data_IF_367830957963
#
_entry.id   IF_367830957963
#
_cell.length_a   1.000
_cell.length_b   1.000
_cell.length_c   1.000
_cell.angle_alpha   90.00
_cell.angle_beta   90.00
_cell.angle_gamma   90.00
#
_symmetry.space_group_name_H-M   'P 1'
#
loop_
_entity.id
_entity.type
_entity.pdbx_description
1 polymer ?
#
# COMPACT_ATOMS: atom_id res chain seq x y z
N UNK A 1 24.00 -22.14 -0.86
CA UNK A 1 22.57 -22.29 -0.71
C UNK A 1 21.47 -21.10 -0.95
N UNK A 2 20.45 -21.75 -1.86
CA UNK A 2 19.94 -20.69 -2.03
C UNK A 2 19.44 -19.95 -1.24
N UNK A 3 18.99 -18.78 -0.67
CA UNK A 3 18.27 -18.35 -0.04
C UNK A 3 16.81 -18.44 -0.43
N UNK A 4 15.88 -19.12 0.98
CA UNK A 4 14.58 -19.58 0.63
C UNK A 4 13.89 -18.60 1.14
N UNK A 5 12.63 -18.53 1.41
CA UNK A 5 11.44 -17.58 1.84
C UNK A 5 11.43 -18.15 3.33
N UNK A 6 11.74 -19.29 3.57
CA UNK A 6 12.03 -19.66 5.05
C UNK A 6 13.44 -19.53 5.80
N UNK A 7 14.68 -19.55 5.28
CA UNK A 7 15.45 -18.75 5.29
C UNK A 7 15.29 -16.97 5.61
N UNK A 8 14.15 -16.72 4.66
CA UNK A 8 14.17 -15.01 5.20
C UNK A 8 12.88 -14.83 6.45
N UNK A 9 12.39 -15.94 6.71
CA UNK A 9 11.32 -15.51 7.78
C UNK A 9 12.05 -15.36 9.18
N UNK A 10 12.94 -16.63 8.91
CA UNK A 10 13.94 -16.61 10.47
C UNK A 10 14.53 -15.21 10.67
N UNK A 11 14.94 -14.82 9.55
CA UNK A 11 15.69 -13.12 9.84
C UNK A 11 14.78 -12.02 10.48
N UNK A 12 13.49 -11.90 9.86
CA UNK A 12 12.51 -11.58 9.96
C UNK A 12 11.91 -11.70 11.43
N UNK A 13 11.59 -12.61 12.02
CA UNK A 13 11.22 -13.14 13.39
C UNK A 13 10.75 -12.19 14.11
N UNK A 14 11.28 -10.94 14.53
CA UNK A 14 11.17 -10.71 15.89
C UNK A 14 9.68 -9.69 15.55
N UNK A 15 8.94 -9.64 14.71
CA UNK A 15 7.57 -9.07 14.31
C UNK A 15 6.66 -10.30 14.25
N UNK A 16 6.88 -11.76 14.40
CA UNK A 16 5.76 -12.59 13.94
C UNK A 16 4.73 -12.24 14.01
N UNK A 17 3.85 -11.69 15.26
CA UNK A 17 2.82 -12.07 15.50
C UNK A 17 1.71 -10.58 15.18
N UNK A 18 2.40 -9.74 14.30
CA UNK A 18 2.04 -8.34 13.45
C UNK A 18 2.30 -8.91 12.18
N UNK A 19 2.54 -9.63 11.86
CA UNK A 19 2.79 -10.11 10.13
C UNK A 19 1.92 -11.27 10.15
N UNK A 20 1.46 -11.86 11.03
CA UNK A 20 0.19 -12.71 11.18
C UNK A 20 -0.92 -12.20 10.91
N UNK A 21 -1.29 -11.16 11.82
CA UNK A 21 -2.41 -10.29 11.83
C UNK A 21 -3.25 -9.96 10.67
N UNK A 22 -2.20 -8.56 10.11
CA UNK A 22 -2.78 -8.17 9.03
C UNK A 22 -2.82 -8.91 7.72
N UNK A 23 -2.50 -10.14 7.12
CA UNK A 23 -3.13 -11.33 6.22
C UNK A 23 -4.04 -11.74 6.74
N UNK A 24 -4.07 -11.96 7.72
CA UNK A 24 -5.51 -12.93 8.58
C UNK A 24 -6.63 -12.05 8.47
N UNK A 25 -6.79 -11.08 8.91
CA UNK A 25 -7.38 -9.59 9.01
C UNK A 25 -8.36 -9.57 7.77
N UNK A 26 -7.07 -9.27 6.55
CA UNK A 26 -7.55 -9.43 4.81
C UNK A 26 -8.23 -10.43 4.76
N UNK A 27 -7.86 -11.61 4.84
CA UNK A 27 -8.51 -13.37 4.50
C UNK A 27 -9.94 -13.47 5.35
N UNK A 28 -9.99 -12.72 6.33
CA UNK A 28 -11.54 -12.64 7.15
C UNK A 28 -12.80 -11.76 6.53
N UNK A 29 -11.89 -10.09 5.69
CA UNK A 29 -12.62 -9.71 4.87
C UNK A 29 -13.03 -9.94 4.31
N UNK A 30 -11.67 -10.68 3.16
CA UNK A 30 -12.77 -11.14 1.87
C UNK A 30 -13.39 -12.01 2.04
N UNK A 31 -14.30 -12.92 2.85
CA UNK A 31 -14.92 -13.53 3.44
C UNK A 31 -16.15 -13.18 3.76
N UNK A 32 -16.32 -11.79 3.88
CA UNK A 32 -17.52 -11.39 4.14
C UNK A 32 -18.37 -11.10 2.78
N UNK A 33 -20.26 -11.22 2.95
CA UNK A 33 -20.41 -10.72 2.24
C UNK A 33 -20.71 -9.16 1.06
N UNK A 34 -21.13 -8.61 0.07
CA UNK A 34 -20.29 -7.93 -0.72
C UNK A 34 -21.08 -6.62 0.49
N UNK A 35 -22.36 -7.14 0.94
CA UNK A 35 -22.90 -5.84 2.01
C UNK A 35 -22.27 -5.22 3.41
N UNK A 36 -21.73 -6.76 3.70
CA UNK A 36 -20.51 -6.74 4.92
C UNK A 36 -19.16 -5.47 4.78
N UNK A 37 -18.40 -5.97 3.30
CA UNK A 37 -17.80 -5.37 2.97
C UNK A 37 -17.60 -3.74 2.88
N UNK A 38 -19.07 -3.91 2.15
CA UNK A 38 -19.11 -1.84 1.52
C UNK A 38 -19.25 -1.31 2.94
N UNK A 39 -20.49 -1.97 4.06
CA UNK A 39 -20.40 -1.29 5.32
C UNK A 39 -19.25 -1.06 6.41
N UNK A 40 -18.81 -2.41 5.74
CA UNK A 40 -17.14 -2.43 7.10
C UNK A 40 -16.40 -1.38 6.40
N UNK A 41 -16.31 -0.94 5.02
CA UNK A 41 -15.19 0.50 4.80
C UNK A 41 -16.02 1.45 5.50
N UNK A 42 -17.17 1.34 4.95
CA UNK A 42 -18.08 2.51 6.29
C UNK A 42 -17.60 3.02 7.19
N UNK A 43 -17.94 1.99 7.96
CA UNK A 43 -17.66 1.93 9.83
C UNK A 43 -16.17 2.56 10.21
N UNK A 44 -15.25 1.28 8.98
CA UNK A 44 -13.88 1.94 9.35
C UNK A 44 -13.67 3.01 8.85
N UNK A 45 -13.90 4.11 8.13
CA UNK A 45 -13.58 5.21 7.47
C UNK A 45 -14.32 6.43 8.89
N UNK A 46 -15.61 5.57 9.24
CA UNK A 46 -15.94 6.84 10.30
C UNK A 46 -15.12 6.63 11.46
N UNK A 47 -14.42 5.93 11.91
CA UNK A 47 -13.80 5.47 13.01
C UNK A 47 -12.09 6.10 12.71
N UNK A 48 -11.55 5.90 11.70
CA UNK A 48 -10.10 6.11 11.31
C UNK A 48 -10.54 7.65 10.90
N UNK A 49 -11.02 8.34 10.76
CA UNK A 49 -11.48 9.48 9.90
C UNK A 49 -11.22 9.96 10.98
N UNK A 50 -11.24 10.36 12.45
CA UNK A 50 -11.23 10.88 13.32
C UNK A 50 -9.57 11.08 13.42
N UNK A 51 -8.60 9.75 13.32
CA UNK A 51 -6.94 9.68 13.67
C UNK A 51 -6.21 9.68 12.53
N UNK A 52 -6.95 9.58 11.16
CA UNK A 52 -5.98 9.67 9.40
C UNK A 52 -6.16 11.20 9.40
N UNK A 53 -5.81 11.56 9.85
CA UNK A 53 -5.67 13.44 9.21
C UNK A 53 -5.64 13.13 7.32
N UNK A 54 -6.80 14.08 6.95
CA UNK A 54 -7.28 13.92 5.26
C UNK A 54 -6.09 14.17 4.54
N UNK A 55 -5.26 12.59 3.65
CA UNK A 55 -4.41 13.03 2.65
C UNK A 55 -4.87 14.26 1.86
N UNK A 56 -3.85 14.99 1.26
CA UNK A 56 -4.10 16.49 0.48
C UNK A 56 -4.24 15.14 -0.64
N UNK A 57 -5.64 15.95 -1.61
CA UNK A 57 -6.04 15.28 -2.51
C UNK A 57 -5.20 15.14 -3.81
N UNK A 58 -4.23 16.31 -3.74
CA UNK A 58 -3.14 15.85 -4.65
C UNK A 58 -1.79 15.20 -4.58
N UNK A 59 -1.46 14.24 -2.82
CA UNK A 59 -0.60 13.29 -2.67
C UNK A 59 -1.49 11.97 -3.71
N UNK A 60 -2.46 11.38 -3.69
CA UNK A 60 -3.18 10.67 -4.05
C UNK A 60 -3.32 10.44 -5.66
N UNK A 61 -2.80 11.50 -5.90
CA UNK A 61 -2.63 11.75 -7.46
C UNK A 61 -4.54 11.63 -8.14
N UNK A 62 -5.08 12.20 -6.96
CA UNK A 62 -7.03 12.03 -7.20
C UNK A 62 -7.46 12.49 -8.59
N UNK A 63 -6.30 13.67 -9.15
CA UNK A 63 -6.58 13.94 -10.67
C UNK A 63 -7.32 12.61 -11.74
N UNK A 64 -6.78 11.58 -11.35
CA UNK A 64 -7.19 10.35 -11.83
C UNK A 64 -8.27 9.90 -11.51
N UNK A 65 -8.81 10.02 -10.24
CA UNK A 65 -10.16 9.43 -9.95
C UNK A 65 -11.00 10.59 -10.04
N UNK A 66 -10.90 11.73 -10.39
CA UNK A 66 -11.78 13.00 -10.18
C UNK A 66 -13.11 12.60 -11.23
N UNK A 67 -12.78 12.54 -12.41
CA UNK A 67 -14.08 12.02 -13.84
C UNK A 67 -14.95 11.32 -13.07
N UNK A 68 -14.25 10.10 -12.53
CA UNK A 68 -15.18 9.18 -12.00
C UNK A 68 -15.90 9.06 -10.83
N UNK A 69 -15.33 9.97 -10.20
CA UNK A 69 -16.29 10.64 -8.79
C UNK A 69 -17.47 11.61 -9.12
N UNK A 70 -17.00 12.40 -10.08
CA UNK A 70 -17.61 13.65 -10.86
C UNK A 70 -19.08 12.51 -11.11
N UNK A 71 -18.63 11.79 -11.89
CA UNK A 71 -20.36 10.89 -12.70
C UNK A 71 -20.79 10.35 -11.57
N UNK A 72 -20.49 9.57 -10.57
CA UNK A 72 -20.66 9.20 -9.38
C UNK A 72 -21.52 10.26 -8.53
N UNK A 73 -20.88 10.78 -8.42
CA UNK A 73 -21.82 12.30 -7.71
C UNK A 73 -23.37 13.04 -8.33
N UNK A 74 -22.76 12.65 -9.56
CA UNK A 74 -24.53 12.95 -10.64
C UNK A 74 -25.43 12.14 -10.63
N UNK A 75 -24.99 11.05 -9.93
CA UNK A 75 -26.04 9.80 -10.11
C UNK A 75 -26.84 9.73 -9.27
N UNK A 76 -28.43 9.27 -9.17
CA UNK A 76 -29.10 8.84 -7.89
C UNK A 76 -28.70 8.05 -7.25
N UNK A 77 -29.07 8.01 -5.79
CA UNK A 77 -28.54 7.22 -4.91
C UNK A 77 -28.71 5.77 -5.36
N UNK A 78 -29.99 4.98 -5.74
CA UNK A 78 -29.57 3.87 -6.29
C UNK A 78 -28.79 3.22 -7.40
N UNK A 79 -28.03 4.42 -8.25
CA UNK A 79 -27.05 3.98 -9.49
C UNK A 79 -25.58 4.39 -8.92
N UNK A 80 -25.41 5.40 -7.62
CA UNK A 80 -24.36 5.08 -6.92
C UNK A 80 -23.99 4.05 -5.97
N UNK A 81 -25.22 3.17 -5.23
CA UNK A 81 -25.04 2.22 -4.46
C UNK A 81 -24.42 1.13 -5.28
N UNK A 82 -25.51 1.30 -6.53
CA UNK A 82 -25.28 -0.25 -7.67
C UNK A 82 -24.04 -0.22 -8.10
N UNK A 83 -22.98 1.20 -8.23
CA UNK A 83 -21.77 1.27 -8.27
C UNK A 83 -21.09 0.76 -7.56
N UNK A 84 -20.98 1.12 -6.29
CA UNK A 84 -20.19 0.27 -5.02
C UNK A 84 -20.45 -1.16 -5.20
N UNK A 85 -21.06 -1.67 -5.75
CA UNK A 85 -21.90 -3.23 -5.59
C UNK A 85 -20.62 -3.60 -6.65
N UNK A 86 -21.27 -2.82 -7.55
CA UNK A 86 -20.37 -3.35 -9.31
C UNK A 86 -19.19 -3.53 -9.04
N UNK A 87 -18.22 -2.72 -8.20
CA UNK A 87 -16.94 -2.42 -7.42
C UNK A 87 -16.65 -3.52 -6.82
N UNK A 88 -17.21 -3.78 -5.67
CA UNK A 88 -17.24 -5.10 -4.90
C UNK A 88 -17.20 -6.39 -5.57
N UNK A 89 -17.91 -6.66 -6.35
CA UNK A 89 -18.58 -7.68 -7.06
C UNK A 89 -17.87 -7.98 -8.57
N UNK A 90 -16.84 -6.83 -8.35
CA UNK A 90 -15.50 -7.09 -9.93
C UNK A 90 -16.49 -7.13 -11.17
N UNK A 91 -17.81 -7.03 -11.35
CA UNK A 91 -18.52 -5.89 -12.33
C UNK A 91 -17.51 -5.87 -13.34
N UNK A 92 -18.43 -6.04 -15.00
CA UNK A 92 -17.79 -5.87 -16.08
C UNK A 92 -18.44 -4.26 -16.73
N UNK A 93 -18.18 -3.47 -15.63
CA UNK A 93 -18.87 -1.81 -16.24
C UNK A 93 -17.09 -0.97 -16.61
N UNK A 94 -17.75 0.18 -17.35
CA UNK A 94 -17.07 1.02 -17.58
C UNK A 94 -16.27 1.94 -16.06
N UNK A 95 -16.64 1.83 -15.04
CA UNK A 95 -16.06 2.56 -13.92
C UNK A 95 -15.43 1.60 -13.11
N UNK A 96 -15.22 0.29 -13.17
CA UNK A 96 -14.42 -0.98 -12.65
C UNK A 96 -13.55 -1.37 -13.40
N UNK A 97 -13.78 -1.08 -14.86
CA UNK A 97 -12.74 -1.55 -15.45
C UNK A 97 -11.61 0.41 -15.42
N UNK A 98 -12.15 1.34 -15.36
CA UNK A 98 -11.18 2.45 -14.95
C UNK A 98 -10.86 2.26 -13.51
N UNK A 99 -11.62 1.65 -12.67
CA UNK A 99 -11.05 1.66 -10.95
C UNK A 99 -10.04 0.93 -11.26
N UNK A 100 -10.07 -0.80 -11.81
CA UNK A 100 -9.04 -1.72 -12.00
C UNK A 100 -7.42 -1.00 -12.50
N UNK A 101 -7.93 0.23 -13.63
CA UNK A 101 -5.95 0.08 -14.12
C UNK A 101 -5.50 1.76 -12.49
N UNK A 102 -6.06 1.88 -11.82
CA UNK A 102 -5.67 3.03 -10.86
C UNK A 102 -4.60 1.93 -9.67
N UNK A 103 -3.63 3.05 -9.66
CA UNK A 103 -2.87 2.25 -8.13
C UNK A 103 -3.74 2.22 -6.90
N UNK A 104 -3.07 0.92 -5.53
CA UNK A 104 -3.47 0.78 -4.39
C UNK A 104 -4.20 2.20 -4.40
N UNK A 105 -3.36 3.09 -3.94
CA UNK A 105 -3.21 4.78 -3.43
C UNK A 105 -4.58 5.39 -4.23
N UNK A 106 -4.60 5.56 -5.11
CA UNK A 106 -5.85 5.99 -6.01
C UNK A 106 -7.35 5.42 -5.47
N UNK A 107 -7.13 4.07 -5.78
CA UNK A 107 -8.37 3.30 -4.59
C UNK A 107 -8.95 3.62 -3.29
N UNK A 108 -8.02 3.74 -2.50
CA UNK A 108 -8.16 3.85 -1.11
C UNK A 108 -8.52 5.18 -0.81
N UNK A 109 -8.10 6.11 -1.64
CA UNK A 109 -8.33 7.59 -1.84
C UNK A 109 -10.01 8.07 -2.18
N UNK A 110 -10.13 6.92 -3.38
CA UNK A 110 -11.39 7.29 -3.93
C UNK A 110 -12.37 6.49 -2.63
N UNK A 111 -12.05 5.91 -2.13
CA UNK A 111 -13.03 5.46 -1.41
C UNK A 111 -13.38 5.82 0.00
N UNK A 112 -12.25 6.84 0.57
CA UNK A 112 -12.05 7.76 1.41
C UNK A 112 -13.07 9.36 1.52
N UNK A 113 -12.98 9.29 -0.40
CA UNK A 113 -13.51 10.06 -0.75
C UNK A 113 -14.97 10.10 -0.67
N UNK A 114 -15.35 8.88 -1.29
CA UNK A 114 -17.35 8.59 -1.12
C UNK A 114 -17.25 8.31 0.24
N UNK A 115 -16.70 7.80 1.65
CA UNK A 115 -17.07 8.35 2.56
C UNK A 115 -17.29 9.49 3.39
N UNK A 116 -16.58 10.81 2.89
CA UNK A 116 -16.67 11.88 3.36
C UNK A 116 -17.74 12.13 2.57
N UNK A 117 -18.03 12.29 1.37
CA UNK A 117 -19.73 12.21 0.51
C UNK A 117 -20.66 11.43 1.25
N UNK A 118 -20.69 10.33 1.62
CA UNK A 118 -21.87 9.65 2.50
C UNK A 118 -22.11 10.12 3.90
N UNK A 119 -20.65 10.87 4.50
CA UNK A 119 -21.19 11.98 5.48
C UNK A 119 -22.24 12.71 5.35
N UNK A 120 -21.70 13.47 4.08
CA UNK A 120 -22.80 14.96 3.78
C UNK A 120 -23.64 15.22 2.73
N UNK A 121 -24.20 13.50 2.88
CA UNK A 121 -25.19 13.30 2.35
C UNK A 121 -25.31 13.30 0.25
N UNK A 122 -23.94 13.51 0.00
CA UNK A 122 -23.75 13.81 -1.53
C UNK A 122 -23.96 12.05 -2.40
N UNK A 123 -23.20 11.33 -1.24
CA UNK A 123 -23.40 9.89 -1.69
C UNK A 123 -24.15 8.98 -1.16
N UNK A 124 -24.80 7.49 -1.02
CA UNK A 124 -25.71 7.42 -0.71
C UNK A 124 -24.99 6.72 0.76
N UNK A 125 -25.55 7.26 1.55
CA UNK A 125 -24.67 6.44 3.14
C UNK A 125 -25.34 4.92 3.35
N UNK A 126 -24.93 4.10 3.81
CA UNK A 126 -24.66 2.68 4.26
C UNK A 126 -26.46 2.90 5.48
N UNK A 127 -27.45 2.53 5.43
CA UNK A 127 -28.28 2.30 6.30
C UNK A 127 -28.12 2.57 7.64
N UNK A 128 -28.53 3.59 8.61
CA UNK A 128 -28.35 3.76 9.58
C UNK A 128 -28.85 2.82 10.63
N UNK A 129 -30.10 2.03 10.43
CA UNK A 129 -29.81 0.54 11.02
C UNK A 129 -29.28 -0.34 10.18
N UNK A 130 -28.38 -0.85 9.88
CA UNK A 130 -27.28 -1.31 8.98
C UNK A 130 -26.38 -2.11 10.40
N UNK A 131 -26.58 -2.91 10.50
CA UNK A 131 -25.67 -3.95 11.73
C UNK A 131 -24.97 -4.91 10.76
N UNK A 132 -23.67 -4.56 11.23
CA UNK A 132 -22.48 -5.81 10.81
C UNK A 132 -22.84 -6.89 11.48
N UNK A 133 -22.36 -7.90 10.18
CA UNK A 133 -22.40 -9.14 10.99
C UNK A 133 -21.28 -9.46 12.22
N UNK A 134 -21.29 -10.86 12.70
CA UNK A 134 -20.71 -10.42 13.99
C UNK A 134 -19.15 -11.19 13.14
N UNK A 135 -18.94 -12.01 12.15
CA UNK A 135 -17.60 -11.92 11.12
C UNK A 135 -16.98 -10.24 11.07
N UNK A 136 -18.52 -9.31 10.40
CA UNK A 136 -17.43 -8.65 10.06
C UNK A 136 -17.29 -6.98 11.45
N UNK A 137 -17.53 -7.31 12.21
CA UNK A 137 -17.71 -6.71 13.22
C UNK A 137 -16.63 -6.82 14.13
N UNK A 138 -16.18 -8.45 14.11
CA UNK A 138 -14.66 -9.23 14.71
C UNK A 138 -13.95 -8.37 13.61
N UNK A 139 -13.68 -8.39 11.96
CA UNK A 139 -12.66 -7.63 11.48
C UNK A 139 -12.61 -6.23 11.69
N UNK A 140 -13.45 -5.33 12.42
CA UNK A 140 -13.58 -4.13 12.55
C UNK A 140 -13.00 -3.79 14.19
N UNK A 141 -12.60 -5.01 15.07
CA UNK A 141 -12.43 -4.75 16.23
C UNK A 141 -10.87 -5.25 16.31
N UNK A 142 -10.18 -5.87 14.92
CA UNK A 142 -8.94 -6.47 14.74
C UNK A 142 -8.70 -5.16 14.11
N UNK A 143 -9.17 -4.16 13.36
CA UNK A 143 -8.55 -2.91 12.71
C UNK A 143 -8.40 -1.85 14.19
N UNK A 144 -9.09 -1.99 15.18
CA UNK A 144 -8.82 -0.81 16.15
C UNK A 144 -7.86 -1.08 16.85
N UNK A 145 -7.69 -2.07 16.73
CA UNK A 145 -6.44 -2.36 17.85
C UNK A 145 -5.01 -2.79 17.07
N UNK A 146 -5.22 -2.27 16.15
CA UNK A 146 -3.53 -2.24 15.34
C UNK A 146 -3.34 -0.91 14.73
N UNK A 147 -1.66 -0.86 14.81
CA UNK A 147 -1.25 0.95 14.94
C UNK A 147 -1.57 1.22 13.26
N UNK A 148 -1.39 2.61 13.37
CA UNK A 148 -1.92 3.35 11.67
C UNK A 148 -1.39 2.37 10.56
N UNK A 149 0.24 2.06 10.29
CA UNK A 149 0.56 1.48 9.36
C UNK A 149 -0.39 0.38 8.71
N UNK A 150 -0.68 -0.49 10.14
CA UNK A 150 -1.19 -1.91 9.87
C UNK A 150 -2.49 -1.42 10.00
N UNK A 151 -3.25 -0.78 9.82
CA UNK A 151 -4.98 -0.10 9.58
C UNK A 151 -4.65 0.36 8.14
N UNK A 152 -3.69 0.97 7.63
CA UNK A 152 -3.75 1.45 6.47
C UNK A 152 -3.81 0.58 5.72
N UNK A 153 -2.75 -0.31 5.74
CA UNK A 153 -2.21 -1.95 4.90
C UNK A 153 -3.90 -2.35 4.76
N UNK A 154 -4.53 -2.95 5.61
CA UNK A 154 -5.60 -3.45 5.92
C UNK A 154 -6.53 -2.61 5.13
N UNK A 155 -6.74 -1.54 4.81
CA UNK A 155 -8.00 -0.61 4.41
C UNK A 155 -7.45 -0.68 2.73
N UNK A 156 -6.53 -0.89 2.64
CA UNK A 156 -5.62 -0.87 1.09
C UNK A 156 -6.34 -1.85 0.53
N UNK A 157 -5.64 -2.86 0.87
CA UNK A 157 -5.68 -4.68 0.83
C UNK A 157 -7.26 -4.33 0.44
N UNK A 158 -8.05 -3.63 1.64
CA UNK A 158 -9.87 -4.01 1.69
C UNK A 158 -10.85 -3.82 -0.03
N UNK A 159 -9.81 -2.91 -0.59
CA UNK A 159 -9.99 -2.14 -1.73
C UNK A 159 -9.21 -2.33 -3.08
N UNK A 160 -8.20 -2.74 -3.03
CA UNK A 160 -7.13 -2.75 -3.76
C UNK A 160 -7.11 -4.12 -5.17
N UNK A 161 -8.26 -4.69 -4.74
CA UNK A 161 -8.91 -6.37 -5.34
C UNK A 161 -10.22 -5.81 -5.96
N UNK A 162 -10.78 -5.02 -5.47
CA UNK A 162 -12.18 -4.32 -5.88
C UNK A 162 -12.18 -4.04 -7.82
N UNK A 163 -13.32 -3.86 -8.15
CA UNK A 163 -13.30 -3.62 -9.86
C UNK A 163 -13.16 -4.64 -10.76
N UNK A 164 -13.13 -4.14 -12.02
CA UNK A 164 -13.05 -5.49 -12.64
C UNK A 164 -11.71 -5.91 -12.80
N UNK A 165 -11.46 -7.34 -12.64
CA UNK A 165 -10.97 -8.50 -12.70
C UNK A 165 -10.18 -8.88 -14.09
N UNK A 166 -9.39 -8.30 -14.70
CA UNK A 166 -9.13 -9.41 -16.00
C UNK A 166 -8.36 -10.43 -15.99
N UNK A 167 -7.67 -10.87 -14.62
CA UNK A 167 -7.29 -12.25 -14.58
C UNK A 167 -8.62 -13.12 -14.79
N UNK A 168 -9.90 -13.23 -14.23
CA UNK A 168 -10.90 -14.04 -14.65
C UNK A 168 -11.18 -14.29 -16.01
N UNK A 169 -10.04 -13.61 -17.30
CA UNK A 169 -10.35 -13.32 -18.33
C UNK A 169 -8.89 -13.59 -18.67
N UNK A 170 -7.86 -13.76 -18.51
CA UNK A 170 -6.47 -14.28 -18.94
C UNK A 170 -5.52 -13.55 -19.69
N UNK A 171 -5.89 -12.14 -20.01
CA UNK A 171 -5.22 -11.44 -21.07
C UNK A 171 -4.60 -10.21 -20.89
N UNK A 172 -4.96 -9.69 -19.65
CA UNK A 172 -4.70 -7.95 -19.69
C UNK A 172 -3.43 -7.48 -19.08
N UNK A 173 -2.49 -8.56 -18.24
CA UNK A 173 -1.85 -8.22 -17.73
C UNK A 173 0.01 -7.73 -18.83
N UNK A 174 -0.23 -8.90 -20.17
CA UNK A 174 1.03 -8.39 -20.94
C UNK A 174 0.82 -7.07 -21.47
N UNK A 175 -0.08 -5.95 -21.43
CA UNK A 175 -0.26 -5.31 -22.44
C UNK A 175 0.10 -3.92 -21.89
N UNK A 176 0.54 -3.54 -20.95
CA UNK A 176 0.55 -2.20 -20.38
C UNK A 176 2.15 -1.71 -19.81
N UNK A 177 3.05 -2.93 -20.13
CA UNK A 177 4.40 -2.75 -20.61
C UNK A 177 4.97 -2.19 -21.77
N UNK A 178 4.33 -0.73 -21.52
CA UNK A 178 4.76 0.96 -22.48
C UNK A 178 5.58 1.62 -21.33
N UNK A 179 7.18 1.62 -21.27
CA UNK A 179 7.90 2.98 -20.61
C UNK A 179 7.51 4.15 -20.47
N UNK A 180 6.90 4.92 -19.65
CA UNK A 180 6.83 6.02 -19.49
C UNK A 180 8.12 6.75 -19.27
N UNK A 181 8.36 8.24 -20.27
CA UNK A 181 9.65 8.53 -19.80
C UNK A 181 10.04 9.75 -18.71
N UNK A 182 10.88 9.65 -18.36
CA UNK A 182 11.21 10.16 -16.98
C UNK A 182 11.55 11.75 -16.87
N UNK A 183 10.44 12.84 -16.36
CA UNK A 183 10.75 13.50 -16.10
C UNK A 183 11.94 14.08 -15.34
N UNK A 184 12.54 14.55 -16.24
CA UNK A 184 13.76 15.26 -15.82
C UNK A 184 13.91 16.75 -14.76
N UNK A 185 14.05 16.25 -13.72
CA UNK A 185 14.73 17.63 -12.97
C UNK A 185 15.30 17.03 -11.66
N UNK A 186 16.48 16.83 -11.35
CA UNK A 186 17.55 16.52 -10.58
C UNK A 186 17.96 17.86 -9.77
N UNK A 187 17.40 17.77 -8.86
CA UNK A 187 16.96 18.60 -7.46
C UNK A 187 18.20 18.82 -6.73
N UNK A 188 19.54 19.14 -6.13
CA UNK A 188 20.29 18.97 -5.46
C UNK A 188 19.99 18.66 -4.52
N UNK A 189 19.95 16.76 -4.14
CA UNK A 189 19.48 16.67 -2.49
C UNK A 189 20.93 16.58 -1.89
N UNK A 190 20.69 16.37 -0.64
CA UNK A 190 21.85 15.67 0.40
C UNK A 190 22.02 14.67 0.52
N UNK A 191 23.20 13.96 -0.09
CA UNK A 191 23.07 12.57 0.45
C UNK A 191 23.22 12.13 1.55
N UNK A 192 22.23 11.36 1.41
CA UNK A 192 21.85 10.60 2.62
C UNK A 192 23.03 9.70 3.67
N UNK A 193 23.19 10.01 4.98
CA UNK A 193 24.14 9.64 5.78
C UNK A 193 23.57 9.14 7.10
N UNK A 194 23.91 8.07 7.71
CA UNK A 194 23.58 7.15 8.52
C UNK A 194 24.39 6.47 9.81
N UNK A 195 24.05 6.80 10.89
CA UNK A 195 24.79 6.95 12.32
C UNK A 195 25.40 5.19 12.67
N UNK A 196 26.64 4.98 12.08
CA UNK A 196 26.92 3.51 12.44
C UNK A 196 26.95 2.72 11.19
N UNK A 197 26.44 3.46 9.80
CA UNK A 197 26.47 2.54 8.59
C UNK A 197 26.98 3.45 7.65
N UNK A 198 28.47 2.74 7.09
CA UNK A 198 29.17 3.44 5.94
C UNK A 198 28.94 2.50 4.90
N UNK A 199 27.94 1.47 4.49
CA UNK A 199 27.82 0.66 3.80
C UNK A 199 27.19 1.07 2.05
N UNK A 200 28.25 1.18 1.03
CA UNK A 200 27.58 2.23 0.17
C UNK A 200 26.63 1.67 -0.51
N UNK A 201 26.25 0.16 -0.73
CA UNK A 201 24.79 -0.26 -0.98
C UNK A 201 23.82 0.80 -0.23
N UNK A 202 23.85 0.30 0.83
CA UNK A 202 22.38 0.90 1.88
C UNK A 202 22.52 1.98 1.95
N UNK A 203 23.59 3.14 1.53
CA UNK A 203 23.39 4.53 1.19
C UNK A 203 22.80 4.97 0.37
N UNK A 204 23.34 3.91 -0.77
CA UNK A 204 22.71 3.99 -2.31
C UNK A 204 21.30 3.11 -2.38
N UNK A 205 20.85 2.48 -1.64
CA UNK A 205 19.71 2.09 -1.61
C UNK A 205 18.56 3.82 -0.99
N UNK A 206 19.08 3.98 0.44
CA UNK A 206 18.33 5.36 0.67
C UNK A 206 18.27 6.39 -0.29
N UNK A 207 19.45 6.70 -1.31
CA UNK A 207 19.78 7.98 -1.62
C UNK A 207 18.81 7.26 -3.48
N UNK A 208 18.60 6.22 -4.13
CA UNK A 208 17.92 6.15 -4.90
C UNK A 208 16.72 6.31 -4.76
N UNK A 209 16.06 5.53 -3.55
CA UNK A 209 14.57 5.89 -3.21
C UNK A 209 14.03 7.51 -2.86
N UNK A 210 14.90 7.96 -2.15
CA UNK A 210 14.70 9.24 -1.98
C UNK A 210 14.30 10.19 -3.82
N UNK A 211 14.94 9.62 -4.22
CA UNK A 211 15.66 10.11 -5.99
C UNK A 211 14.65 10.11 -6.81
N UNK A 212 13.53 8.53 -7.09
CA UNK A 212 12.67 7.21 -7.44
C UNK A 212 13.63 7.21 -8.45
N UNK A 213 14.53 6.90 -8.60
CA UNK A 213 15.33 6.00 -9.51
C UNK A 213 15.19 4.88 -8.49
N UNK A 214 14.45 4.35 -9.75
CA UNK A 214 14.66 2.99 -9.65
C UNK A 214 14.98 2.09 -10.22
N UNK A 215 15.47 2.71 -11.52
CA UNK A 215 16.61 1.43 -12.40
C UNK A 215 17.75 1.32 -11.56
N UNK A 216 18.29 2.57 -11.24
CA UNK A 216 19.65 2.24 -10.13
C UNK A 216 19.13 1.59 -9.03
N UNK A 217 17.93 1.74 -8.21
CA UNK A 217 17.96 1.28 -7.11
C UNK A 217 17.69 -0.55 -7.37
N UNK A 218 17.27 -0.91 -8.59
CA UNK A 218 16.62 -2.23 -8.51
C UNK A 218 18.23 -3.19 -8.95
N UNK A 219 19.21 -2.43 -9.37
CA UNK A 219 20.49 -3.08 -9.85
C UNK A 219 21.13 -3.45 -8.40
N UNK A 220 20.98 -2.72 -7.14
CA UNK A 220 21.43 -3.52 -5.99
C UNK A 220 20.98 -4.57 -5.47
N UNK A 221 20.02 -5.07 -5.65
CA UNK A 221 19.04 -6.62 -5.75
C UNK A 221 20.09 -7.35 -6.60
N UNK A 222 20.56 -8.67 -5.78
CA UNK A 222 20.83 -9.82 -6.53
C UNK A 222 19.33 -10.21 -7.31
N UNK A 223 19.85 -10.99 -8.32
CA UNK A 223 18.84 -11.74 -9.67
C UNK A 223 17.69 -12.25 -8.91
N UNK A 224 18.03 -13.18 -7.43
CA UNK A 224 16.78 -13.40 -6.81
C UNK A 224 16.54 -13.30 -5.47
N UNK A 225 17.00 -11.79 -5.18
CA UNK A 225 16.76 -10.76 -4.11
C UNK A 225 15.35 -10.79 -3.86
N UNK A 226 14.77 -10.94 -2.40
CA UNK A 226 13.93 -10.50 -2.02
C UNK A 226 13.80 -9.29 -1.28
N UNK A 227 12.15 -8.76 -1.75
CA UNK A 227 12.13 -7.20 -0.95
C UNK A 227 11.13 -7.76 0.27
N UNK A 228 10.90 -7.42 1.15
CA UNK A 228 9.64 -7.83 2.29
C UNK A 228 9.07 -6.30 2.72
N UNK A 229 7.66 -6.13 2.15
CA UNK A 229 7.50 -4.50 2.66
C UNK A 229 6.57 -4.93 3.80
N UNK A 230 6.54 -3.47 4.89
CA UNK A 230 5.36 -3.92 5.99
C UNK A 230 4.50 -4.60 5.95
N UNK A 231 4.43 -6.06 6.54
CA UNK A 231 2.76 -6.40 6.73
C UNK A 231 2.50 -7.22 4.98
N UNK A 232 3.31 -7.68 4.43
CA UNK A 232 2.98 -8.11 3.08
C UNK A 232 3.68 -9.61 3.22
N UNK A 233 3.39 -9.67 1.51
CA UNK A 233 4.50 -10.91 1.87
C UNK A 233 5.67 -10.92 1.13
N UNK A 234 6.57 -11.79 0.96
CA UNK A 234 8.34 -11.36 0.55
C UNK A 234 7.60 -11.45 -1.02
N UNK A 235 8.12 -10.01 -1.86
CA UNK A 235 8.23 -10.00 -3.26
C UNK A 235 9.91 -10.34 -3.83
N UNK A 236 9.59 -11.48 -4.40
CA UNK A 236 10.66 -12.38 -5.16
C UNK A 236 11.17 -11.85 -6.64
N UNK A 237 12.82 -11.66 -6.66
CA UNK A 237 12.95 -11.11 -8.13
C UNK A 237 13.26 -9.76 -8.82
N UNK A 238 13.94 -9.74 -9.06
CA UNK A 238 13.76 -7.78 -9.75
C UNK A 238 12.93 -7.26 -10.47
N UNK A 239 12.41 -8.08 -11.12
CA UNK A 239 10.89 -7.41 -11.97
C UNK A 239 10.05 -7.21 -11.36
N UNK A 240 9.73 -8.11 -10.16
CA UNK A 240 8.71 -7.90 -9.20
C UNK A 240 9.01 -6.96 -8.34
N UNK A 241 9.99 -6.62 -8.08
CA UNK A 241 10.36 -5.78 -6.77
C UNK A 241 10.50 -4.18 -7.42
N UNK A 242 11.33 -4.06 -8.80
CA UNK A 242 10.92 -2.93 -9.75
C UNK A 242 9.78 -2.09 -9.76
N UNK A 243 8.37 -3.53 -9.96
CA UNK A 243 6.81 -2.81 -10.19
C UNK A 243 6.70 -2.18 -9.05
N UNK A 244 7.00 -3.48 -7.96
CA UNK A 244 6.52 -2.81 -6.90
C UNK A 244 7.29 -0.79 -6.67
N UNK A 245 8.18 -1.10 -6.61
CA UNK A 245 8.22 0.30 -6.57
C UNK A 245 8.39 1.36 -7.27
N UNK A 246 7.72 0.97 -8.61
CA UNK A 246 7.13 1.82 -9.13
C UNK A 246 5.47 2.21 -9.25
N UNK A 247 4.56 1.27 -8.55
CA UNK A 247 3.41 1.49 -8.12
C UNK A 247 3.50 2.07 -7.15
N UNK A 248 4.32 1.39 -5.89
CA UNK A 248 3.92 2.09 -4.12
C UNK A 248 5.10 2.92 -3.65
N UNK A 249 6.48 3.11 -4.12
CA UNK A 249 7.10 3.82 -3.30
C UNK A 249 7.29 5.25 -4.09
N UNK A 250 6.48 5.71 -5.15
CA UNK A 250 6.76 7.20 -5.36
C UNK A 250 6.63 8.37 -4.59
N UNK A 251 7.98 8.94 -4.14
CA UNK A 251 7.77 10.71 -3.55
C UNK A 251 8.12 10.23 -1.96
N UNK A 252 8.61 8.65 -1.84
CA UNK A 252 9.04 8.81 -0.43
C UNK A 252 10.09 9.51 0.01
N UNK A 253 9.92 9.71 1.29
CA UNK A 253 11.44 10.42 1.70
C UNK A 253 11.78 9.84 2.66
N UNK A 254 12.61 8.89 2.46
CA UNK A 254 13.16 8.32 3.62
C UNK A 254 14.89 9.02 4.44
N UNK A 255 14.42 9.42 5.79
CA UNK A 255 14.97 9.89 6.48
C UNK A 255 15.42 8.66 7.63
N UNK A 256 16.63 8.24 6.83
CA UNK A 256 17.23 7.24 8.20
C UNK A 256 18.50 8.14 9.01
N UNK A 257 18.64 7.50 10.39
CA UNK A 257 18.95 8.35 11.88
C UNK A 257 20.35 7.55 11.79
N UNK A 258 19.87 6.25 12.39
CA UNK A 258 20.77 5.32 13.07
C UNK A 258 20.58 3.96 12.61
N UNK A 259 21.83 2.96 12.51
CA UNK A 259 22.23 1.51 12.03
C UNK A 259 23.28 0.85 12.80
N UNK A 260 23.30 -0.36 12.70
CA UNK A 260 24.14 -0.99 13.14
C UNK A 260 24.35 -2.36 12.20
N UNK A 261 25.03 -3.10 11.99
CA UNK A 261 25.84 -3.86 11.20
C UNK A 261 26.64 -5.20 12.15
N UNK A 262 25.69 -6.31 11.82
CA UNK A 262 25.87 -7.27 12.25
C UNK A 262 26.14 -8.39 11.50
N UNK A 263 27.18 -9.56 12.05
CA UNK A 263 27.41 -10.76 10.93
C UNK A 263 26.05 -11.66 11.20
N UNK A 264 25.92 -12.20 9.87
CA UNK A 264 24.67 -13.03 9.98
C UNK A 264 25.57 -14.38 9.44
N UNK A 265 24.43 -15.38 9.51
CA UNK A 265 24.64 -17.12 8.52
C UNK A 265 25.48 -16.79 7.28
N UNK A 266 26.00 -17.64 7.09
CA UNK A 266 27.07 -18.22 5.75
C UNK A 266 27.50 -16.90 5.27
N UNK A 267 28.13 -16.23 5.82
CA UNK A 267 28.95 -14.74 5.50
C UNK A 267 28.40 -13.42 5.26
N UNK A 268 26.84 -13.71 5.12
CA UNK A 268 26.38 -12.67 5.25
C UNK A 268 26.26 -11.56 6.18
N UNK A 269 26.04 -10.01 5.94
CA UNK A 269 25.96 -9.05 6.82
C UNK A 269 24.21 -8.79 7.13
N UNK A 270 24.22 -8.69 7.96
CA UNK A 270 22.64 -8.01 8.37
C UNK A 270 22.95 -6.67 9.01
N UNK A 271 22.28 -5.76 8.39
CA UNK A 271 22.05 -4.23 8.95
C UNK A 271 21.05 -3.64 8.83
N UNK A 272 20.55 -3.46 10.39
CA UNK A 272 19.52 -2.95 10.48
C UNK A 272 19.55 -1.38 11.08
N UNK A 273 19.29 -0.72 9.75
CA UNK A 273 18.54 1.09 10.10
C UNK A 273 17.46 1.29 10.87
N UNK A 274 17.10 2.54 11.76
CA UNK A 274 16.16 3.21 11.98
C UNK A 274 16.09 4.36 11.52
N UNK A 275 14.45 5.17 11.81
CA UNK A 275 14.42 6.33 11.54
C UNK A 275 12.83 6.58 10.88
N UNK A 276 12.79 7.25 9.71
CA UNK A 276 11.33 7.88 9.66
C UNK A 276 11.29 7.71 8.07
N UNK A 277 9.98 7.57 8.02
CA UNK A 277 9.56 8.04 6.40
C UNK A 277 8.29 8.82 6.41
N UNK A 278 8.48 9.59 5.28
CA UNK A 278 7.66 10.20 4.98
C UNK A 278 7.14 10.04 3.45
N UNK A 279 5.56 9.56 3.68
CA UNK A 279 4.97 9.40 2.43
C UNK A 279 4.27 10.59 2.16
N UNK A 280 3.89 10.89 0.94
CA UNK A 280 2.95 11.89 0.12
C UNK A 280 1.91 11.09 0.95
N UNK A 281 1.19 10.58 0.99
CA UNK A 281 0.06 9.90 1.47
C UNK A 281 -0.93 10.88 2.44
N UNK A 282 0.01 11.52 3.12
CA UNK A 282 -0.79 12.45 4.39
C UNK A 282 -0.63 14.09 4.15
N UNK A 283 0.04 14.66 3.48
CA UNK A 283 -0.17 16.03 3.25
C UNK A 283 0.21 17.02 3.99
N UNK A 284 0.56 16.38 5.31
CA UNK A 284 1.69 17.05 5.88
C UNK A 284 2.29 15.91 6.72
N UNK A 285 3.57 16.12 6.58
CA UNK A 285 4.90 15.01 6.77
C UNK A 285 4.55 14.30 8.01
N UNK A 286 3.42 13.49 7.81
CA UNK A 286 3.52 12.07 8.91
C UNK A 286 4.88 11.46 8.70
N UNK A 287 6.11 11.67 9.80
CA UNK A 287 7.09 10.86 9.64
C UNK A 287 6.60 9.72 10.22
N UNK A 288 6.69 8.76 9.52
CA UNK A 288 6.45 7.20 10.47
C UNK A 288 7.50 6.66 10.66
N UNK A 289 7.87 5.84 12.05
CA UNK A 289 8.95 5.10 12.78
C UNK A 289 9.22 4.21 11.63
N UNK A 290 10.21 4.03 11.14
CA UNK A 290 10.74 2.78 10.43
C UNK A 290 12.01 2.21 11.18
N UNK A 291 11.71 0.37 10.75
CA UNK A 291 13.12 -0.04 11.11
C UNK A 291 13.23 -0.93 9.37
N UNK A 292 14.39 -0.16 8.82
CA UNK A 292 14.84 -1.29 8.00
C UNK A 292 15.85 -2.69 7.84
N UNK A 293 15.70 -3.54 7.43
CA UNK A 293 16.83 -4.31 7.39
C UNK A 293 16.89 -5.25 6.37
N UNK A 294 18.36 -5.04 6.14
CA UNK A 294 19.14 -5.16 5.10
C UNK A 294 19.87 -7.07 5.19
N UNK A 295 20.01 -8.15 4.12
CA UNK A 295 20.74 -8.49 4.29
C UNK A 295 21.79 -8.66 3.28
N UNK A 296 22.86 -8.33 3.40
CA UNK A 296 24.27 -8.29 2.11
C UNK A 296 24.75 -9.46 1.95
N UNK A 297 24.80 -9.68 0.49
CA UNK A 297 25.73 -11.22 0.25
C UNK A 297 27.11 -10.60 0.51
N UNK A 298 27.80 -11.82 0.65
CA UNK A 298 29.55 -11.16 0.84
C UNK A 298 30.07 -10.61 -0.36
#
# INVERSE_FOLDING_TARGET
MPFTIDSARGIFSSNTLAADVVPATIARFNQLSLEDQLAWIWFAYLEMGKTVTVAAPGAARMQFAEPTLNEIRQMSFPEQTKVMFDLADHEDTPICRTYASWSPNIKLGFWYQLGEWMQQGIVAPVPPDYQLSANASAVLQTLRELDSGQQITILRNAVVDMGFDPNKLGEYYERVAEPLEAPKEASQRTKVSIEGVDNPTILAYMDNLNANDFGSLIALFAPDGALQPPFQRPIVGRDAILRFFREECQNLVLMPERGISEPAEDGYIQVKVTGKVQTPWFGASVGMNIAWRFLLNP
#
